data_IF_739763388600
#
_entry.id   IF_739763388600
#
_cell.length_a   1.000
_cell.length_b   1.000
_cell.length_c   1.000
_cell.angle_alpha   90.00
_cell.angle_beta   90.00
_cell.angle_gamma   90.00
#
_symmetry.space_group_name_H-M   'P 1'
#
loop_
_entity.id
_entity.type
_entity.pdbx_description
1 polymer ?
#
# COMPACT_ATOMS: atom_id res chain seq x y z
N UNK A 1 2.73 0.99 -9.66
CA UNK A 1 2.62 2.38 -9.10
C UNK A 1 1.19 1.45 -8.44
N UNK A 2 1.24 1.80 -6.93
CA UNK A 2 0.20 0.75 -6.83
C UNK A 2 -1.02 1.88 -6.97
N UNK A 3 -2.25 0.84 -6.86
CA UNK A 3 -3.60 1.15 -7.25
C UNK A 3 -4.54 0.42 -6.61
N UNK A 4 -5.39 1.18 -5.62
CA UNK A 4 -6.36 0.76 -4.84
C UNK A 4 -7.08 -0.06 -5.59
N UNK A 5 -8.18 -0.19 -6.99
CA UNK A 5 -8.80 -0.46 -7.29
C UNK A 5 -8.47 -1.93 -7.66
N UNK A 6 -7.18 -2.32 -7.85
CA UNK A 6 -6.83 -3.50 -8.05
C UNK A 6 -6.41 -4.61 -6.99
N UNK A 7 -5.99 -4.02 -5.71
CA UNK A 7 -6.20 -4.58 -4.29
C UNK A 7 -7.48 -4.38 -3.28
N UNK A 8 -7.10 -5.44 -2.40
CA UNK A 8 -8.12 -5.55 -2.11
C UNK A 8 -9.38 -4.06 -1.49
N UNK A 9 -10.77 -4.08 -2.41
CA UNK A 9 -11.45 -3.66 -1.38
C UNK A 9 -12.94 -3.80 -1.79
N UNK A 10 -14.06 -3.34 -1.44
CA UNK A 10 -15.30 -3.84 -1.48
C UNK A 10 -16.35 -3.05 -1.62
N UNK A 11 -15.56 -2.17 -2.82
CA UNK A 11 -16.45 -0.49 -3.12
C UNK A 11 -16.11 0.37 -1.83
N UNK A 12 -16.29 1.57 -2.64
CA UNK A 12 -15.80 2.89 -1.71
C UNK A 12 -17.24 3.03 -1.04
N UNK A 13 -17.29 4.45 0.36
CA UNK A 13 -18.04 5.13 0.99
C UNK A 13 -17.75 6.38 1.18
N UNK A 14 -18.28 7.69 0.55
CA UNK A 14 -18.12 9.01 0.93
C UNK A 14 -18.14 9.14 3.00
N UNK A 15 -18.53 7.80 3.61
CA UNK A 15 -19.13 7.76 5.12
C UNK A 15 -19.82 9.22 5.07
N UNK A 16 -18.66 10.21 5.30
CA UNK A 16 -18.92 11.79 6.15
C UNK A 16 -18.53 12.68 5.64
N UNK A 17 -17.21 12.49 4.39
CA UNK A 17 -16.52 13.49 4.49
C UNK A 17 -16.80 14.80 3.64
N UNK A 18 -18.62 14.41 2.98
CA UNK A 18 -19.37 15.77 2.17
C UNK A 18 -20.27 16.21 3.29
N UNK A 19 -19.89 15.94 4.66
CA UNK A 19 -20.82 16.31 5.98
C UNK A 19 -22.46 15.72 5.76
N UNK A 20 -22.52 15.08 4.64
CA UNK A 20 -24.23 14.42 4.28
C UNK A 20 -24.07 12.92 4.97
N UNK A 21 -25.55 12.52 5.45
CA UNK A 21 -25.34 11.22 6.60
C UNK A 21 -26.13 10.65 5.69
N UNK A 22 -25.36 10.21 4.14
CA UNK A 22 -26.04 8.83 3.43
C UNK A 22 -24.43 8.10 2.98
N UNK A 23 -25.33 6.49 2.66
CA UNK A 23 -24.13 5.68 2.07
C UNK A 23 -22.80 5.49 2.94
N UNK A 24 -23.10 5.63 4.34
CA UNK A 24 -22.08 5.30 5.53
C UNK A 24 -21.16 3.64 5.64
N UNK A 25 -21.57 2.96 4.79
CA UNK A 25 -21.53 1.32 4.85
C UNK A 25 -22.09 1.07 3.32
N UNK A 26 -21.09 0.29 2.90
CA UNK A 26 -21.19 -1.06 2.20
C UNK A 26 -21.81 -2.33 2.98
N UNK A 27 -23.03 -2.10 2.39
CA UNK A 27 -23.69 -3.38 3.44
C UNK A 27 -23.32 -4.84 2.11
N UNK A 28 -23.26 -4.71 0.63
CA UNK A 28 -23.41 -5.83 -0.13
C UNK A 28 -22.53 -6.89 0.22
N UNK A 29 -21.39 -7.21 1.05
CA UNK A 29 -20.07 -8.40 0.77
C UNK A 29 -18.97 -7.98 2.00
N UNK A 30 -18.60 -8.38 2.64
CA UNK A 30 -17.76 -7.94 3.55
C UNK A 30 -16.41 -8.51 2.48
N UNK A 31 -16.58 -9.02 1.03
CA UNK A 31 -15.40 -9.79 0.38
C UNK A 31 -15.21 -9.30 -0.48
N UNK A 32 -13.91 -9.56 -1.13
CA UNK A 32 -13.35 -8.65 -2.13
C UNK A 32 -13.83 -8.47 -3.30
N UNK A 33 -14.60 -7.35 -3.76
CA UNK A 33 -15.10 -7.58 -4.91
C UNK A 33 -14.49 -7.11 -5.85
N UNK A 34 -13.55 -5.78 -6.06
CA UNK A 34 -12.64 -5.49 -7.20
C UNK A 34 -13.41 -4.10 -7.72
N UNK A 35 -12.48 -3.97 -9.09
CA UNK A 35 -12.84 -3.17 -9.87
C UNK A 35 -13.94 -3.79 -10.29
N UNK A 36 -14.95 -2.55 -10.79
CA UNK A 36 -16.46 -3.25 -11.98
C UNK A 36 -15.28 -3.15 -13.62
N UNK A 37 -15.80 -4.17 -14.38
CA UNK A 37 -15.37 -4.76 -15.75
C UNK A 37 -16.39 -4.20 -16.93
N UNK A 38 -17.40 -4.42 -16.37
CA UNK A 38 -18.26 -4.16 -17.27
C UNK A 38 -19.54 -5.12 -17.14
N UNK A 39 -20.48 -5.17 -17.89
CA UNK A 39 -21.81 -6.01 -17.71
C UNK A 39 -21.50 -7.24 -18.95
N UNK A 40 -21.85 -8.45 -18.32
CA UNK A 40 -22.35 -9.74 -19.50
C UNK A 40 -23.45 -9.15 -20.49
N UNK A 41 -23.27 -9.60 -21.55
CA UNK A 41 -24.28 -8.76 -22.74
C UNK A 41 -24.70 -10.21 -23.50
N UNK A 42 -23.81 -11.46 -23.28
CA UNK A 42 -24.58 -12.43 -23.72
C UNK A 42 -23.68 -13.78 -23.00
N UNK A 43 -24.39 -14.92 -22.32
CA UNK A 43 -24.02 -16.51 -22.20
C UNK A 43 -24.17 -17.17 -22.47
N UNK A 44 -23.28 -18.32 -23.16
CA UNK A 44 -23.52 -19.47 -24.42
C UNK A 44 -22.30 -20.86 -23.24
N UNK A 45 -23.04 -21.54 -22.56
CA UNK A 45 -21.86 -22.58 -22.12
C UNK A 45 -21.01 -21.62 -21.11
N UNK A 46 -19.64 -22.06 -20.94
CA UNK A 46 -18.81 -21.21 -20.38
C UNK A 46 -18.51 -19.68 -20.90
N UNK A 47 -19.20 -19.01 -22.18
CA UNK A 47 -18.66 -18.52 -23.26
C UNK A 47 -19.26 -16.98 -22.49
N UNK A 48 -18.67 -16.08 -22.19
CA UNK A 48 -19.27 -14.79 -21.90
C UNK A 48 -18.70 -13.14 -22.56
N UNK A 49 -19.51 -12.97 -23.20
CA UNK A 49 -19.30 -11.75 -24.18
C UNK A 49 -19.73 -10.57 -22.57
N UNK A 50 -18.91 -9.56 -22.84
CA UNK A 50 -18.85 -8.30 -21.91
C UNK A 50 -19.11 -6.75 -22.65
N UNK A 51 -19.41 -6.74 -22.16
CA UNK A 51 -19.48 -5.12 -22.67
C UNK A 51 -18.08 -4.37 -21.33
N UNK A 52 -17.07 -4.34 -22.25
CA UNK A 52 -16.01 -3.95 -21.13
C UNK A 52 -15.22 -3.52 -21.81
N UNK A 53 -14.05 -2.10 -21.09
CA UNK A 53 -13.02 -1.36 -21.74
C UNK A 53 -12.08 -1.80 -21.18
N UNK A 54 -12.20 -2.54 -20.56
CA UNK A 54 -10.89 -2.92 -20.02
C UNK A 54 -10.15 -4.22 -19.98
N UNK A 55 -9.06 -4.51 -20.14
CA UNK A 55 -8.47 -5.84 -20.64
C UNK A 55 -8.28 -6.34 -19.44
N UNK A 56 -8.73 -8.15 -20.32
CA UNK A 56 -8.45 -9.08 -19.09
C UNK A 56 -7.15 -10.22 -19.65
N UNK A 57 -6.98 -10.97 -18.99
CA UNK A 57 -6.03 -11.90 -19.44
C UNK A 57 -6.67 -13.41 -18.80
N UNK A 58 -5.92 -14.23 -19.34
CA UNK A 58 -5.74 -16.12 -18.89
C UNK A 58 -5.50 -15.68 -17.46
N UNK A 59 -6.05 -16.67 -16.83
CA UNK A 59 -6.17 -16.26 -14.89
C UNK A 59 -6.39 -15.43 -14.04
N UNK A 60 -7.13 -14.44 -14.83
CA UNK A 60 -7.87 -12.96 -14.10
C UNK A 60 -8.89 -13.58 -13.16
N UNK A 61 -9.40 -13.23 -12.23
CA UNK A 61 -10.89 -13.56 -11.50
C UNK A 61 -11.57 -12.55 -11.67
N UNK A 62 -12.60 -13.25 -12.01
CA UNK A 62 -13.91 -12.07 -11.79
C UNK A 62 -14.65 -12.47 -10.80
N UNK A 63 -15.17 -11.61 -10.15
CA UNK A 63 -16.80 -11.49 -9.08
C UNK A 63 -17.46 -10.72 -9.23
N UNK A 64 -19.02 -11.63 -9.25
CA UNK A 64 -19.95 -11.28 -9.74
C UNK A 64 -21.18 -11.22 -8.52
N UNK A 65 -22.50 -10.70 -8.10
CA UNK A 65 -23.91 -11.36 -6.92
C UNK A 65 -24.38 -11.87 -7.90
N UNK A 66 -24.56 -13.35 -7.50
CA UNK A 66 -25.53 -14.21 -8.16
C UNK A 66 -27.11 -13.45 -7.72
N UNK A 67 -28.06 -14.54 -7.65
CA UNK A 67 -29.58 -14.88 -7.42
C UNK A 67 -29.67 -14.46 -5.93
N UNK A 68 -29.14 -15.07 -5.46
CA UNK A 68 -29.16 -14.89 -4.07
C UNK A 68 -28.79 -13.22 -3.32
N UNK A 69 -28.08 -12.56 -4.65
CA UNK A 69 -27.38 -11.52 -3.64
C UNK A 69 -25.85 -11.92 -3.24
N UNK A 70 -25.41 -13.27 -3.59
CA UNK A 70 -24.05 -13.50 -2.60
C UNK A 70 -22.95 -12.76 -3.69
N UNK A 71 -22.10 -12.52 -3.18
CA UNK A 71 -20.39 -12.38 -3.59
C UNK A 71 -19.51 -13.77 -3.97
N UNK A 72 -19.99 -13.95 -5.67
CA UNK A 72 -18.87 -15.15 -5.93
C UNK A 72 -18.20 -14.84 -6.98
N UNK A 73 -17.46 -16.04 -7.54
CA UNK A 73 -16.60 -15.65 -8.66
C UNK A 73 -16.06 -16.75 -9.72
N UNK A 74 -15.38 -16.45 -10.69
CA UNK A 74 -14.86 -17.43 -11.54
C UNK A 74 -13.35 -16.88 -11.73
N UNK A 75 -12.99 -17.54 -12.53
CA UNK A 75 -11.43 -17.89 -13.84
C UNK A 75 -11.74 -17.43 -14.97
N UNK A 76 -11.16 -16.70 -15.61
CA UNK A 76 -11.43 -16.84 -16.65
C UNK A 76 -9.47 -17.47 -17.24
N UNK A 77 -10.39 -17.92 -18.49
CA UNK A 77 -9.45 -19.05 -19.14
C UNK A 77 -9.11 -18.87 -20.21
N UNK A 78 -10.47 -18.21 -21.15
CA UNK A 78 -9.46 -17.72 -22.55
C UNK A 78 -9.82 -16.29 -22.46
N UNK A 79 -9.22 -15.23 -23.73
CA UNK A 79 -9.56 -14.03 -23.82
C UNK A 79 -9.78 -14.01 -25.19
N UNK A 80 -10.63 -13.61 -25.66
CA UNK A 80 -10.89 -13.18 -27.53
C UNK A 80 -12.06 -11.74 -27.17
N UNK A 81 -11.25 -10.89 -27.10
CA UNK A 81 -11.41 -9.75 -27.43
C UNK A 81 -12.46 -9.19 -25.59
N UNK A 82 -13.81 -9.31 -26.56
CA UNK A 82 -14.52 -8.61 -25.49
C UNK A 82 -15.42 -10.47 -25.10
N UNK A 83 -15.13 -11.44 -25.95
CA UNK A 83 -15.46 -12.48 -25.25
C UNK A 83 -14.89 -13.34 -24.28
N UNK A 84 -14.80 -14.02 -23.30
CA UNK A 84 -14.32 -14.48 -22.55
C UNK A 84 -14.87 -16.12 -22.43
N UNK A 85 -13.71 -16.91 -22.06
CA UNK A 85 -14.39 -18.35 -21.55
C UNK A 85 -13.91 -18.59 -20.25
N UNK A 86 -14.75 -18.79 -19.10
CA UNK A 86 -14.32 -19.05 -17.85
C UNK A 86 -14.72 -20.27 -17.44
N UNK A 87 -14.28 -20.37 -15.92
CA UNK A 87 -14.26 -22.15 -15.61
C UNK A 87 -15.77 -22.42 -15.23
N UNK A 88 -16.37 -21.47 -14.64
CA UNK A 88 -17.77 -21.66 -14.58
C UNK A 88 -18.45 -20.50 -15.08
N UNK A 89 -19.58 -20.35 -14.95
CA UNK A 89 -20.82 -19.32 -15.96
C UNK A 89 -21.48 -19.79 -14.77
N UNK A 90 -22.53 -20.79 -14.66
CA UNK A 90 -23.42 -21.35 -14.48
C UNK A 90 -24.48 -20.42 -13.75
N UNK A 91 -23.81 -19.48 -12.64
CA UNK A 91 -24.41 -18.40 -12.21
C UNK A 91 -24.93 -16.97 -12.75
N UNK A 92 -23.85 -16.67 -13.74
CA UNK A 92 -23.92 -15.40 -14.92
C UNK A 92 -25.07 -15.90 -15.68
N UNK A 93 -25.58 -14.34 -16.01
CA UNK A 93 -26.61 -14.34 -16.89
C UNK A 93 -26.25 -12.91 -17.85
N UNK A 94 -26.80 -12.93 -18.69
CA UNK A 94 -27.19 -11.31 -19.10
C UNK A 94 -27.52 -10.29 -18.36
N UNK A 95 -27.03 -9.49 -18.62
CA UNK A 95 -27.19 -8.46 -17.54
C UNK A 95 -25.97 -8.37 -16.42
N UNK A 96 -25.56 -9.61 -15.83
CA UNK A 96 -24.79 -9.45 -14.39
C UNK A 96 -23.49 -8.64 -14.57
N UNK A 97 -22.82 -7.59 -13.69
CA UNK A 97 -22.44 -6.92 -13.68
C UNK A 97 -21.15 -7.44 -13.35
N UNK A 98 -20.06 -7.67 -13.52
CA UNK A 98 -18.81 -8.33 -13.70
C UNK A 98 -17.69 -7.37 -12.70
N UNK A 99 -17.14 -7.59 -11.53
CA UNK A 99 -15.94 -6.98 -11.11
C UNK A 99 -15.01 -8.00 -11.07
N UNK A 100 -13.40 -7.64 -11.15
CA UNK A 100 -12.07 -8.09 -11.60
C UNK A 100 -11.96 -7.98 -9.95
N UNK A 101 -11.64 -9.13 -9.34
CA UNK A 101 -10.83 -9.44 -7.92
C UNK A 101 -9.25 -9.63 -7.83
N UNK A 102 -8.67 -10.29 -9.05
CA UNK A 102 -7.45 -10.34 -9.27
C UNK A 102 -7.13 -10.36 -10.48
N UNK A 103 -6.13 -9.30 -10.88
CA UNK A 103 -5.58 -9.24 -11.86
C UNK A 103 -4.25 -9.81 -11.81
N UNK A 104 -4.20 -10.53 -12.72
CA UNK A 104 -2.87 -12.21 -12.82
C UNK A 104 -1.40 -11.56 -13.13
N UNK A 105 -2.09 -10.33 -14.23
CA UNK A 105 -0.65 -9.86 -14.52
C UNK A 105 0.12 -8.75 -13.88
N UNK A 106 -1.00 -7.76 -13.00
CA UNK A 106 -0.67 -7.12 -11.91
C UNK A 106 -0.19 -7.55 -10.80
N UNK A 107 -0.29 -9.11 -10.50
CA UNK A 107 0.15 -9.46 -8.72
C UNK A 107 1.28 -10.52 -9.62
N UNK A 108 1.09 -10.63 -10.82
CA UNK A 108 2.58 -11.20 -11.36
C UNK A 108 3.85 -10.09 -11.33
N UNK A 109 3.45 -8.72 -11.71
CA UNK A 109 4.81 -8.00 -12.04
C UNK A 109 5.12 -7.27 -10.30
N UNK A 110 3.95 -7.38 -9.28
CA UNK A 110 3.91 -7.18 -8.01
C UNK A 110 5.13 -7.82 -7.41
N UNK A 111 5.08 -9.61 -7.65
CA UNK A 111 5.15 -10.32 -7.50
C UNK A 111 7.04 -10.63 -8.02
N UNK A 112 7.03 -10.43 -9.35
CA UNK A 112 8.36 -9.61 -9.96
C UNK A 112 8.97 -8.38 -9.63
N UNK A 113 8.53 -7.66 -9.17
CA UNK A 113 9.04 -6.11 -7.99
C UNK A 113 10.39 -6.47 -7.59
N UNK A 114 11.56 -6.65 -8.16
CA UNK A 114 12.08 -6.76 -6.89
C UNK A 114 12.43 -5.13 -6.76
N UNK A 115 12.00 -4.94 -5.35
CA UNK A 115 12.21 -3.57 -4.62
C UNK A 115 13.84 -3.33 -4.28
N UNK A 116 14.78 -2.96 -4.99
CA UNK A 116 16.57 -2.74 -4.66
C UNK A 116 16.40 -1.56 -4.32
N UNK A 117 16.33 -1.12 -3.09
CA UNK A 117 16.69 0.11 -2.46
C UNK A 117 18.11 0.73 -2.62
N UNK A 118 18.54 1.09 -3.74
CA UNK A 118 20.08 1.20 -3.36
C UNK A 118 20.24 3.24 -3.65
N UNK A 119 21.27 3.37 -3.23
CA UNK A 119 21.81 4.18 -3.12
C UNK A 119 22.14 5.29 -4.23
N UNK A 120 21.73 6.68 -5.15
CA UNK A 120 22.18 6.65 -6.51
C UNK A 120 23.81 7.16 -6.46
N UNK A 121 24.33 6.63 -7.09
CA UNK A 121 26.30 7.47 -7.38
C UNK A 121 25.98 8.46 -8.75
N UNK A 122 27.13 8.97 -8.12
CA UNK A 122 27.78 9.73 -9.93
C UNK A 122 29.51 9.41 -9.89
N UNK A 123 29.60 9.38 -10.99
CA UNK A 123 30.93 8.49 -11.51
C UNK A 123 31.73 9.43 -12.35
N UNK A 124 32.71 9.90 -11.97
CA UNK A 124 33.61 10.64 -13.02
C UNK A 124 35.03 9.75 -13.44
N UNK A 125 35.50 9.88 -14.51
CA UNK A 125 36.60 8.54 -14.94
C UNK A 125 37.80 10.03 -15.46
N UNK A 126 38.66 10.36 -15.26
CA UNK A 126 39.77 10.99 -16.05
C UNK A 126 40.91 9.84 -16.32
N UNK A 127 42.50 10.51 -16.64
CA UNK A 127 43.24 9.44 -17.27
C UNK A 127 44.15 9.32 -16.05
N UNK A 128 44.06 9.91 -14.68
CA UNK A 128 44.45 9.93 -13.28
C UNK A 128 43.64 8.70 -12.74
N UNK A 129 42.26 8.98 -12.23
CA UNK A 129 41.18 8.36 -11.62
C UNK A 129 40.02 8.10 -11.75
N UNK A 130 39.70 7.30 -10.87
CA UNK A 130 38.13 7.22 -10.73
C UNK A 130 37.43 8.18 -9.31
N UNK A 131 36.47 8.89 -9.71
CA UNK A 131 35.70 9.47 -8.53
C UNK A 131 34.68 8.88 -8.29
N UNK A 132 34.04 8.34 -7.31
CA UNK A 132 32.31 7.80 -7.01
C UNK A 132 31.89 9.01 -6.20
N UNK A 133 30.78 9.33 -6.14
CA UNK A 133 30.28 10.19 -5.48
C UNK A 133 28.78 10.07 -4.96
N UNK A 134 28.71 9.72 -3.70
CA UNK A 134 27.27 9.09 -3.19
C UNK A 134 26.15 10.55 -3.04
N UNK A 135 25.02 10.03 -2.99
CA UNK A 135 24.29 11.13 -2.78
C UNK A 135 23.98 11.34 -1.40
N UNK A 136 24.33 10.74 -0.47
CA UNK A 136 24.65 10.85 1.17
C UNK A 136 25.65 11.47 1.40
N UNK A 137 26.53 12.24 0.05
CA UNK A 137 27.86 13.13 -0.03
C UNK A 137 28.90 12.31 0.98
N UNK A 138 29.09 11.05 1.02
CA UNK A 138 30.53 10.40 0.75
C UNK A 138 31.18 10.12 -0.81
N UNK A 139 32.14 10.31 -0.84
CA UNK A 139 33.00 10.51 -1.99
C UNK A 139 34.14 9.80 -1.89
N UNK A 140 34.83 9.36 -2.78
CA UNK A 140 36.00 8.26 -2.57
C UNK A 140 36.88 9.10 -3.58
N UNK A 141 38.43 8.69 -4.04
CA UNK A 141 38.99 9.03 -5.75
C UNK A 141 39.97 7.26 -5.62
N UNK A 142 39.74 7.09 -6.52
CA UNK A 142 40.62 5.35 -6.59
C UNK A 142 41.85 6.22 -8.21
N UNK A 143 43.04 6.15 -7.64
CA UNK A 143 44.06 6.71 -8.61
C UNK A 143 44.42 5.21 -8.95
N UNK A 144 45.18 5.74 -10.28
CA UNK A 144 45.71 4.07 -11.05
C UNK A 144 46.68 4.14 -10.57
N UNK A 145 46.79 2.53 -10.67
CA UNK A 145 47.98 2.21 -9.84
C UNK A 145 49.12 1.51 -10.76
N UNK A 146 48.77 1.53 -12.25
CA UNK A 146 49.17 1.27 -12.97
C UNK A 146 49.27 2.08 -14.53
N UNK A 147 50.08 1.86 -15.11
CA UNK A 147 50.14 2.66 -16.25
C UNK A 147 49.62 1.74 -17.25
N UNK A 148 48.29 2.58 -18.33
CA UNK A 148 47.88 1.89 -19.46
C UNK A 148 48.60 2.80 -20.21
N UNK A 149 48.29 2.08 -21.80
CA UNK A 149 48.40 2.78 -23.02
C UNK A 149 47.27 3.75 -23.20
N UNK A 150 47.92 4.25 -24.44
CA UNK A 150 46.82 4.90 -25.27
C UNK A 150 45.89 3.98 -26.18
N UNK A 151 44.44 3.99 -25.74
CA UNK A 151 43.51 3.59 -26.94
C UNK A 151 43.57 3.89 -28.06
N UNK A 152 43.94 3.12 -29.00
CA UNK A 152 43.73 3.01 -30.27
C UNK A 152 42.58 3.70 -30.84
N UNK A 153 41.17 3.55 -30.23
CA UNK A 153 40.21 3.92 -30.41
C UNK A 153 39.27 4.20 -29.08
N UNK A 154 39.39 6.24 -29.26
CA UNK A 154 39.16 6.84 -27.85
C UNK A 154 37.47 6.53 -27.60
N UNK A 155 36.75 6.55 -28.77
CA UNK A 155 35.08 6.73 -28.41
C UNK A 155 34.66 5.36 -27.87
N UNK A 156 35.16 4.53 -28.54
CA UNK A 156 34.52 2.49 -28.10
C UNK A 156 35.49 2.45 -26.58
N UNK A 157 36.35 3.21 -26.30
CA UNK A 157 37.38 3.07 -25.18
C UNK A 157 36.85 3.97 -24.50
N UNK A 158 36.02 5.10 -24.36
CA UNK A 158 34.93 5.67 -23.26
C UNK A 158 33.95 4.85 -22.92
N UNK A 159 33.31 4.39 -24.20
CA UNK A 159 32.33 3.85 -23.97
C UNK A 159 32.24 2.75 -23.01
N UNK A 160 32.88 1.84 -23.38
CA UNK A 160 33.62 0.42 -22.63
C UNK A 160 33.28 0.72 -21.14
N UNK A 161 34.37 1.79 -20.61
CA UNK A 161 34.97 2.22 -19.43
C UNK A 161 33.24 2.66 -19.08
N UNK A 162 32.59 3.49 -19.39
CA UNK A 162 30.91 3.68 -19.01
C UNK A 162 30.39 2.57 -18.39
N UNK A 163 30.34 1.60 -19.10
CA UNK A 163 29.51 0.72 -18.95
C UNK A 163 30.05 -0.29 -18.42
N UNK A 164 31.00 -0.43 -18.11
CA UNK A 164 31.76 -1.37 -16.87
C UNK A 164 31.50 -0.65 -15.77
N UNK A 165 31.98 0.94 -15.38
CA UNK A 165 31.95 1.18 -14.49
C UNK A 165 30.44 1.46 -13.65
N UNK A 166 29.64 1.66 -14.83
CA UNK A 166 28.04 1.65 -14.19
C UNK A 166 27.71 0.34 -14.17
N UNK A 167 27.82 -0.22 -13.61
CA UNK A 167 27.65 -2.42 -13.24
C UNK A 167 28.27 -2.34 -12.00
N UNK A 168 26.96 -2.18 -10.97
CA UNK A 168 26.92 -2.08 -10.13
C UNK A 168 25.77 -2.93 -8.77
N UNK A 169 25.66 -4.05 -9.81
CA UNK A 169 24.61 -4.82 -9.69
C UNK A 169 24.51 -5.76 -8.28
N UNK A 170 26.11 -5.91 -7.50
CA UNK A 170 25.55 -6.51 -6.46
C UNK A 170 26.16 -5.55 -5.14
N UNK A 171 25.52 -4.35 -5.03
CA UNK A 171 26.20 -3.36 -4.24
C UNK A 171 24.87 -2.65 -3.56
N UNK A 172 24.94 -1.99 -2.63
CA UNK A 172 23.60 -1.13 -2.13
C UNK A 172 23.73 -0.01 -3.25
N UNK A 173 24.48 0.48 -3.89
CA UNK A 173 24.46 1.24 -5.04
C UNK A 173 24.18 0.93 -6.48
N UNK A 174 23.38 2.60 -6.85
CA UNK A 174 23.36 2.53 -8.78
C UNK A 174 23.88 3.27 -9.24
N UNK A 175 24.56 3.52 -10.42
CA UNK A 175 25.25 4.22 -10.88
C UNK A 175 23.75 5.35 -12.22
N UNK A 176 23.89 6.61 -10.84
CA UNK A 176 22.76 7.36 -12.00
C UNK A 176 23.35 8.21 -12.62
N UNK A 177 24.61 8.49 -12.95
CA UNK A 177 25.56 9.28 -14.11
C UNK A 177 26.56 8.52 -13.90
N UNK A 178 27.41 8.21 -15.40
CA UNK A 178 28.96 8.09 -15.35
C UNK A 178 29.38 8.83 -16.69
N UNK A 179 30.44 10.02 -15.93
CA UNK A 179 30.72 11.23 -16.96
C UNK A 179 32.31 10.47 -17.42
N UNK A 180 32.89 10.78 -18.51
CA UNK A 180 33.98 10.02 -18.82
C UNK A 180 35.15 11.62 -19.38
N UNK A 181 36.23 11.83 -18.86
CA UNK A 181 36.40 13.20 -19.51
C UNK A 181 36.42 13.03 -20.94
N UNK A 182 36.78 14.15 -21.13
CA UNK A 182 36.32 14.80 -22.54
C UNK A 182 38.22 14.21 -23.05
N UNK A 183 38.96 14.68 -22.59
CA UNK A 183 40.76 14.05 -22.39
C UNK A 183 40.97 13.14 -22.47
N UNK A 184 40.15 11.80 -21.88
CA UNK A 184 40.20 10.42 -21.36
C UNK A 184 41.04 9.66 -22.75
N UNK A 185 42.10 9.03 -23.03
CA UNK A 185 42.96 8.29 -23.73
C UNK A 185 43.27 6.99 -23.27
N UNK A 186 42.72 6.42 -21.94
CA UNK A 186 44.09 5.09 -22.03
C UNK A 186 43.07 3.89 -22.58
N UNK A 187 43.48 2.70 -22.52
CA UNK A 187 42.80 1.89 -22.91
C UNK A 187 43.26 1.00 -21.38
N UNK A 188 41.93 0.57 -20.98
CA UNK A 188 42.08 -0.51 -19.13
C UNK A 188 41.74 -1.66 -19.75
N UNK A 189 42.12 -2.83 -19.60
CA UNK A 189 41.52 -4.14 -19.87
C UNK A 189 40.02 -4.10 -19.21
N UNK A 190 39.23 -5.01 -19.91
CA UNK A 190 37.63 -4.99 -18.42
C UNK A 190 37.97 -5.62 -17.53
N UNK A 191 39.04 -6.76 -17.26
CA UNK A 191 39.45 -7.64 -16.05
C UNK A 191 39.39 -6.37 -15.08
N UNK A 192 40.94 -6.10 -15.66
CA UNK A 192 41.51 -4.93 -14.64
C UNK A 192 40.32 -3.42 -14.20
N UNK A 193 39.92 -3.05 -15.26
CA UNK A 193 38.66 -2.19 -14.99
C UNK A 193 37.61 -2.90 -13.92
N UNK A 194 37.05 -4.36 -13.94
CA UNK A 194 36.22 -4.85 -13.10
C UNK A 194 36.81 -4.81 -11.84
N UNK A 195 38.39 -5.08 -11.63
CA UNK A 195 39.31 -4.74 -10.54
C UNK A 195 38.99 -3.67 -9.50
N UNK A 196 39.55 -1.92 -10.48
CA UNK A 196 39.72 -0.85 -10.24
C UNK A 196 38.21 -0.58 -9.44
N UNK A 197 36.51 -0.67 -10.52
CA UNK A 197 35.40 -1.09 -9.81
C UNK A 197 35.21 -1.28 -8.57
N UNK A 198 35.57 -3.01 -8.29
CA UNK A 198 35.00 -3.33 -6.99
C UNK A 198 36.12 -2.68 -5.96
N UNK A 199 37.46 -2.88 -6.50
CA UNK A 199 38.07 -1.29 -4.96
C UNK A 199 37.63 -0.35 -4.43
N UNK A 200 37.27 0.52 -5.67
CA UNK A 200 36.66 1.89 -5.50
C UNK A 200 35.39 1.63 -4.93
N UNK A 201 34.44 0.98 -5.27
CA UNK A 201 33.20 0.72 -5.03
C UNK A 201 33.49 0.21 -3.16
N UNK A 202 34.12 -0.62 -2.54
CA UNK A 202 34.30 -1.19 -1.92
C UNK A 202 35.04 0.22 -0.91
N UNK A 203 35.92 0.71 -1.41
CA UNK A 203 36.44 1.91 -0.33
C UNK A 203 35.10 2.91 -0.34
N UNK A 204 33.87 3.16 -0.95
CA UNK A 204 32.57 4.03 -0.71
C UNK A 204 31.83 3.31 0.08
N UNK A 205 31.71 1.65 0.18
CA UNK A 205 31.09 1.18 1.48
C UNK A 205 31.33 1.41 2.52
N UNK A 206 32.77 1.25 2.68
CA UNK A 206 33.42 1.15 3.79
C UNK A 206 33.66 2.70 4.61
N UNK A 207 33.33 4.02 3.52
CA UNK A 207 33.42 5.68 4.32
C UNK A 207 32.15 5.37 4.00
N UNK A 208 31.06 4.92 3.17
CA UNK A 208 29.80 5.31 3.80
C UNK A 208 29.19 4.75 5.37
N UNK A 209 30.28 3.59 6.00
CA UNK A 209 29.71 2.55 6.77
C UNK A 209 30.74 3.43 8.53
N UNK A 210 31.42 4.36 8.19
CA UNK A 210 32.39 5.30 8.93
C UNK A 210 31.31 6.28 8.92
N UNK A 211 31.19 7.12 8.54
CA UNK A 211 30.04 8.29 8.04
C UNK A 211 28.76 8.23 8.63
N UNK A 212 28.32 6.90 8.67
CA UNK A 212 26.97 6.78 8.96
C UNK A 212 26.97 6.83 10.65
N UNK A 213 26.04 7.94 10.91
CA UNK A 213 25.73 8.43 11.71
C UNK A 213 24.57 7.82 12.78
N UNK A 214 23.94 6.71 12.88
CA UNK A 214 22.58 6.59 13.31
C UNK A 214 22.62 7.86 14.49
N UNK A 215 21.73 8.76 13.91
CA UNK A 215 20.64 9.79 14.42
C UNK A 215 19.49 8.79 14.53
N UNK A 216 19.43 8.31 16.38
CA UNK A 216 17.95 8.10 16.76
C UNK A 216 17.02 9.41 16.70
N UNK A 217 16.23 9.91 16.02
CA UNK A 217 15.18 10.69 15.86
C UNK A 217 14.88 11.24 17.58
N UNK A 218 15.38 12.66 17.98
CA UNK A 218 15.85 13.01 19.26
C UNK A 218 14.31 12.65 20.24
N UNK A 219 14.31 11.79 20.92
CA UNK A 219 12.89 10.91 21.86
C UNK A 219 12.59 11.68 22.90
N UNK A 220 12.66 12.94 22.45
CA UNK A 220 11.92 14.43 23.31
C UNK A 220 10.35 14.40 22.70
N UNK A 221 9.73 13.65 23.15
CA UNK A 221 8.48 14.01 22.76
C UNK A 221 8.04 15.16 23.48
N UNK A 222 7.53 16.03 22.70
CA UNK A 222 6.51 17.27 23.35
C UNK A 222 5.32 16.59 23.41
N UNK A 223 4.62 17.08 24.53
CA UNK A 223 3.42 16.73 24.90
C UNK A 223 2.46 17.74 24.73
N UNK A 224 1.19 17.48 24.06
CA UNK A 224 0.31 19.14 23.68
C UNK A 224 -0.68 19.00 24.60
N UNK A 225 -1.56 20.29 24.86
CA UNK A 225 -2.85 19.48 25.58
C UNK A 225 -3.47 19.16 24.79
N UNK A 226 -4.13 17.86 25.19
CA UNK A 226 -5.06 17.07 24.52
C UNK A 226 -6.82 17.52 24.68
N UNK A 227 -7.37 17.72 23.67
CA UNK A 227 -8.96 18.09 23.52
C UNK A 227 -9.86 18.07 24.55
N UNK A 228 -9.60 17.26 25.73
CA UNK A 228 -10.07 16.41 26.67
C UNK A 228 -9.75 16.46 28.03
N UNK A 229 -10.33 17.28 28.68
CA UNK A 229 -9.17 16.97 30.16
C UNK A 229 -9.37 15.94 31.24
N UNK A 230 -10.82 15.05 30.83
CA UNK A 230 -11.07 14.22 31.88
C UNK A 230 -11.49 13.13 30.55
N UNK A 231 -10.08 11.81 31.47
CA UNK A 231 -10.61 10.53 30.31
C UNK A 231 -11.62 9.46 31.06
N UNK A 232 -12.22 8.50 30.61
CA UNK A 232 -12.81 7.94 30.93
C UNK A 232 -12.68 6.26 29.89
N UNK A 233 -13.13 5.39 30.54
CA UNK A 233 -12.90 3.99 29.78
C UNK A 233 -13.16 4.00 28.70
N UNK A 234 -13.48 5.01 27.88
CA UNK A 234 -14.24 4.96 26.28
C UNK A 234 -13.04 5.05 25.29
N UNK A 235 -12.03 5.84 25.85
CA UNK A 235 -10.73 6.55 25.44
C UNK A 235 -9.54 5.19 25.51
N UNK A 236 -10.28 3.98 25.74
CA UNK A 236 -9.21 3.18 25.51
C UNK A 236 -7.72 2.74 26.09
N UNK A 237 -7.73 3.66 27.73
CA UNK A 237 -6.03 3.77 28.18
C UNK A 237 -6.05 2.08 28.54
N UNK A 238 -5.43 1.61 28.44
CA UNK A 238 -4.77 -0.16 29.00
C UNK A 238 -3.94 -0.35 29.22
N UNK A 239 -3.06 0.96 29.65
CA UNK A 239 -0.97 0.16 30.06
C UNK A 239 -0.75 1.96 30.55
N UNK A 240 -0.22 1.97 31.57
CA UNK A 240 0.57 2.56 32.85
C UNK A 240 1.18 3.89 31.47
N UNK A 241 2.03 3.65 29.95
CA UNK A 241 2.55 4.50 29.34
C UNK A 241 1.44 4.97 28.29
N UNK A 242 0.50 4.58 28.15
CA UNK A 242 -0.70 5.67 27.56
C UNK A 242 -1.36 6.01 28.76
N UNK A 243 -1.48 5.92 29.80
CA UNK A 243 -1.91 7.09 31.20
C UNK A 243 -0.95 8.16 31.42
N UNK A 244 0.36 7.74 31.44
CA UNK A 244 1.19 8.96 32.07
C UNK A 244 1.26 9.81 30.36
N UNK A 245 1.07 9.40 29.21
CA UNK A 245 1.23 9.93 27.92
C UNK A 245 -0.04 11.10 28.23
N UNK A 246 -1.14 10.69 28.75
CA UNK A 246 -2.42 11.51 28.40
C UNK A 246 -2.37 12.78 29.76
N UNK A 247 -1.87 11.95 31.13
CA UNK A 247 -1.22 12.62 32.07
C UNK A 247 -0.40 14.00 31.68
N UNK A 248 0.94 13.72 30.82
CA UNK A 248 1.33 14.70 30.80
C UNK A 248 1.16 15.61 29.62
N UNK A 249 -0.21 14.78 28.74
CA UNK A 249 -0.89 16.09 27.75
C UNK A 249 -2.08 16.57 28.71
N UNK A 250 -2.29 16.81 30.11
CA UNK A 250 -3.14 17.87 30.49
C UNK A 250 -4.24 16.81 31.09
N UNK A 251 -5.12 15.43 30.72
CA UNK A 251 -5.58 14.76 31.06
C UNK A 251 -5.61 14.92 32.21
N UNK A 252 -6.44 14.15 33.32
CA UNK A 252 -6.97 13.34 34.11
C UNK A 252 -7.82 11.90 33.63
N UNK A 253 -6.79 11.07 33.92
CA UNK A 253 -7.59 9.42 33.49
C UNK A 253 -8.47 8.97 34.70
N UNK A 254 -9.83 8.70 34.76
CA UNK A 254 -10.46 8.39 35.92
C UNK A 254 -10.54 6.94 35.83
N UNK A 255 -10.59 6.29 34.62
CA UNK A 255 -10.79 4.56 34.41
C UNK A 255 -9.78 4.74 33.40
N UNK A 256 -9.69 2.76 33.75
CA UNK A 256 -9.03 1.97 32.91
C UNK A 256 -9.58 1.85 31.96
N UNK A 257 -9.18 0.99 30.36
CA UNK A 257 -10.11 0.18 29.75
C UNK A 257 -10.78 -0.92 30.37
N UNK A 258 -12.09 -1.21 29.35
CA UNK A 258 -13.06 -2.18 30.21
C UNK A 258 -12.13 -3.62 30.39
N UNK A 259 -11.02 -4.03 29.81
CA UNK A 259 -9.93 -4.97 30.17
C UNK A 259 -9.54 -5.36 31.57
N UNK A 260 -9.15 -4.02 31.87
CA UNK A 260 -8.45 -4.24 33.24
C UNK A 260 -9.54 -3.62 34.45
N UNK A 261 -11.03 -3.56 34.01
CA UNK A 261 -11.69 -3.09 35.28
C UNK A 261 -13.21 -3.98 34.77
N UNK A 262 -13.63 -4.20 35.96
CA UNK A 262 -15.06 -4.88 35.70
C UNK A 262 -15.90 -3.41 35.26
N UNK A 263 -16.88 -3.88 34.59
CA UNK A 263 -17.37 -2.58 33.42
C UNK A 263 -18.74 -3.34 33.22
N UNK A 264 -19.66 -3.35 33.74
CA UNK A 264 -21.13 -3.76 33.69
C UNK A 264 -22.04 -2.99 33.30
N UNK A 265 -22.30 -2.96 32.47
CA UNK A 265 -24.05 -2.06 31.37
C UNK A 265 -23.12 -0.57 30.72
N UNK A 266 -22.25 -0.64 29.93
CA UNK A 266 -20.97 0.12 29.67
C UNK A 266 -21.56 0.03 28.22
N UNK A 267 -21.24 1.44 27.02
CA UNK A 267 -21.44 1.44 25.73
C UNK A 267 -20.29 0.99 25.32
N UNK A 268 -20.38 0.34 24.60
CA UNK A 268 -19.31 -0.63 24.29
C UNK A 268 -18.83 0.57 22.73
N UNK A 269 -20.08 0.88 21.93
CA UNK A 269 -19.44 1.87 20.73
C UNK A 269 -20.32 2.68 20.66
N UNK A 270 -19.74 4.20 20.18
CA UNK A 270 -20.57 5.09 19.57
C UNK A 270 -20.59 5.70 18.17
N UNK A 271 -21.64 5.64 17.74
CA UNK A 271 -21.18 6.36 15.85
C UNK A 271 -22.69 6.68 15.28
N UNK A 272 -22.27 7.02 14.08
CA UNK A 272 -22.95 8.32 13.33
C UNK A 272 -23.64 7.28 12.78
N UNK A 273 -23.40 6.32 12.26
CA UNK A 273 -24.30 5.64 11.49
C UNK A 273 -25.08 5.07 12.26
N UNK A 274 -26.87 5.57 11.69
CA UNK A 274 -27.76 5.09 12.74
C UNK A 274 -28.01 3.82 11.61
N UNK A 275 -28.55 2.64 12.61
CA UNK A 275 -29.35 1.63 12.25
C UNK A 275 -30.82 1.86 11.58
N UNK A 276 -31.43 2.83 12.33
CA UNK A 276 -32.83 3.38 12.21
C UNK A 276 -33.19 3.89 10.97
N UNK A 277 -31.75 5.34 10.93
CA UNK A 277 -32.21 5.88 9.58
C UNK A 277 -31.72 4.96 8.56
N UNK A 278 -30.39 4.17 7.96
CA UNK A 278 -29.93 2.99 7.38
C UNK A 278 -31.52 1.82 7.07
N UNK A 279 -32.41 1.77 7.77
CA UNK A 279 -33.41 0.95 7.62
C UNK A 279 -34.53 1.10 7.21
N UNK A 280 -34.66 2.79 7.17
CA UNK A 280 -35.56 3.91 6.99
C UNK A 280 -36.85 4.05 8.18
N UNK A 281 -36.47 3.34 9.02
CA UNK A 281 -37.40 3.61 10.18
C UNK A 281 -36.64 4.83 11.36
N UNK A 282 -36.08 6.13 10.63
CA UNK A 282 -35.58 6.92 11.42
C UNK A 282 -36.61 7.64 12.47
N UNK A 283 -36.93 8.09 13.73
CA UNK A 283 -38.02 8.49 14.85
C UNK A 283 -38.09 9.82 14.22
N UNK A 284 -37.05 10.43 13.55
CA UNK A 284 -37.25 11.88 13.27
C UNK A 284 -38.70 11.79 11.81
N UNK A 285 -38.85 10.79 10.98
CA UNK A 285 -39.57 10.53 10.20
C UNK A 285 -40.32 9.70 10.15
N UNK A 286 -40.54 8.51 10.86
CA UNK A 286 -41.40 7.44 11.16
C UNK A 286 -41.25 7.59 12.98
N UNK A 287 -42.49 6.85 13.19
CA UNK A 287 -43.46 5.97 14.30
C UNK A 287 -42.50 5.14 14.86
N UNK A 288 -41.99 4.37 14.41
CA UNK A 288 -41.42 3.55 14.87
C UNK A 288 -40.39 3.26 15.61
N UNK A 289 -41.50 2.60 16.97
CA UNK A 289 -40.73 2.80 18.59
C UNK A 289 -40.03 1.27 18.55
N UNK A 290 -40.12 0.16 17.88
CA UNK A 290 -39.56 -0.51 17.85
C UNK A 290 -38.06 -0.89 18.59
N UNK A 291 -37.95 -1.61 19.55
CA UNK A 291 -36.20 -1.41 20.44
C UNK A 291 -35.24 -2.39 19.28
N UNK A 292 -34.06 -2.14 19.09
CA UNK A 292 -33.54 -2.90 17.85
C UNK A 292 -31.60 -2.92 19.14
N UNK A 293 -31.68 -4.44 18.57
CA UNK A 293 -30.78 -5.52 19.03
C UNK A 293 -29.42 -5.37 17.72
N UNK A 294 -27.98 -5.82 18.32
CA UNK A 294 -27.41 -6.46 17.14
C UNK A 294 -26.92 -8.23 17.94
N UNK A 295 -27.02 -8.85 16.91
CA UNK A 295 -26.52 -10.26 17.90
C UNK A 295 -25.29 -11.09 17.11
N UNK A 296 -24.75 -11.04 18.04
CA UNK A 296 -23.04 -11.80 17.34
C UNK A 296 -23.64 -13.35 16.75
N UNK A 297 -22.12 -13.21 16.51
CA UNK A 297 -22.12 -15.03 15.60
C UNK A 297 -22.34 -16.02 17.34
N UNK A 298 -22.26 -15.99 18.53
CA UNK A 298 -22.54 -16.74 19.71
C UNK A 298 -24.10 -16.30 20.20
N UNK A 299 -24.37 -15.43 19.47
CA UNK A 299 -26.54 -15.23 19.90
C UNK A 299 -26.45 -14.12 20.97
N UNK A 300 -25.03 -13.61 21.19
CA UNK A 300 -25.30 -12.65 22.81
C UNK A 300 -25.64 -11.30 21.85
N UNK A 301 -26.59 -10.91 22.76
CA UNK A 301 -27.82 -9.96 22.03
C UNK A 301 -27.21 -8.37 22.35
N UNK A 302 -27.05 -7.29 22.00
CA UNK A 302 -26.64 -5.78 22.16
C UNK A 302 -27.85 -5.01 22.37
N UNK A 303 -27.88 -4.35 23.27
CA UNK A 303 -29.08 -3.39 22.73
C UNK A 303 -28.53 -1.80 21.73
N UNK A 304 -29.39 -1.90 21.00
CA UNK A 304 -29.35 -0.64 20.29
C UNK A 304 -30.05 0.98 21.15
N UNK A 305 -29.36 1.84 21.64
CA UNK A 305 -29.46 3.15 22.26
C UNK A 305 -29.31 4.30 21.27
N UNK A 306 -29.89 5.03 21.11
CA UNK A 306 -30.33 6.35 19.56
C UNK A 306 -30.62 7.67 20.57
N UNK A 307 -29.51 8.40 20.26
CA UNK A 307 -29.25 9.87 20.61
C UNK A 307 -29.98 10.48 19.33
N UNK A 308 -30.78 10.56 19.21
CA UNK A 308 -31.20 11.08 18.10
C UNK A 308 -31.36 12.45 17.99
N UNK A 309 -31.18 13.61 19.13
CA UNK A 309 -30.35 15.24 19.13
C UNK A 309 -29.16 15.10 18.01
N UNK A 310 -28.28 14.01 18.96
CA UNK A 310 -26.89 14.39 18.25
C UNK A 310 -26.62 13.77 16.85
N UNK A 311 -27.72 12.52 16.64
CA UNK A 311 -27.93 11.67 15.65
C UNK A 311 -26.63 10.47 15.85
N UNK A 312 -26.59 9.92 17.09
CA UNK A 312 -25.48 9.05 17.20
C UNK A 312 -26.49 7.46 17.86
N UNK A 313 -25.79 6.89 17.16
CA UNK A 313 -26.27 5.44 17.66
C UNK A 313 -24.87 4.78 18.82
N UNK A 314 -25.36 4.03 20.17
CA UNK A 314 -24.66 3.22 20.82
C UNK A 314 -25.22 2.05 20.81
N UNK A 315 -23.78 1.07 21.16
CA UNK A 315 -24.22 -0.51 21.16
C UNK A 315 -23.76 -0.52 22.76
N UNK A 316 -24.40 -0.97 23.72
CA UNK A 316 -24.68 -1.28 25.16
C UNK A 316 -25.08 -2.88 25.05
#
# INVERSE_FOLDING_TARGET
MPNPDKTFNRGYTNFYFDGKRKKFINPLTPKFMGEKIGTATSVKGKSVVIDSKHNLNPGDRLAYFDRNNDLTGTTVKIVNKNAIEVLDASSIKQGTVLYRNYDSLFYKSLNSAEFKRKIPVEIFADNKKIVIKSFDNNQIAYEYKENFETANNLEKAKDTIAKQLAKLGDTEFFAKETVIDEAFNLFIPVSKLNEIRREAVNQLVLKSKENYKFQRRDTKIEYKDYPFNVLDYSFNISNTKAKDFYEKCGCNVKQWAPEHTECSNITLMKTKHCLRDFAGICLKKSKDTRKLFLIDEYGKKYKLNFDCKKCIMKIE
#
